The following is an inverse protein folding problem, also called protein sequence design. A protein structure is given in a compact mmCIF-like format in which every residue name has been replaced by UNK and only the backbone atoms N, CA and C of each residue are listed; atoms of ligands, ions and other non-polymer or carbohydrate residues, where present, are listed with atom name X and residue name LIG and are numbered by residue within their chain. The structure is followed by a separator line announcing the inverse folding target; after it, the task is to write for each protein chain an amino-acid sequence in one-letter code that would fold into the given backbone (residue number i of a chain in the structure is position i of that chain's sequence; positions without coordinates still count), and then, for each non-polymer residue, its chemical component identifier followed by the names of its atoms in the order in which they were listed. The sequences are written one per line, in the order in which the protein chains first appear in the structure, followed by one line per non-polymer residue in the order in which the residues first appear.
data_IF_511070981306
#
_entry.id   IF_511070981306
#
_cell.length_a   1.000
_cell.length_b   1.000
_cell.length_c   1.000
_cell.angle_alpha   90.00
_cell.angle_beta   90.00
_cell.angle_gamma   90.00
#
_symmetry.space_group_name_H-M   'P 1'
#
loop_
_entity.id
_entity.type
_entity.pdbx_description
1 polymer ?
#
# COMPACT_ATOMS: atom_id res chain seq x y z
N UNK A 1 -84.52 -18.69 53.78
CA UNK A 1 -84.21 -17.37 53.87
C UNK A 1 -82.70 -17.53 53.02
N UNK A 2 -82.45 -17.27 51.80
CA UNK A 2 -81.55 -17.58 50.98
C UNK A 2 -81.04 -15.87 50.97
N UNK A 3 -79.52 -16.41 51.42
CA UNK A 3 -78.25 -15.22 51.32
C UNK A 3 -77.57 -15.34 49.48
N UNK A 4 -77.17 -14.33 49.21
CA UNK A 4 -76.19 -14.78 48.30
C UNK A 4 -74.99 -15.01 48.57
N UNK A 5 -74.10 -16.03 47.85
CA UNK A 5 -72.72 -15.94 47.69
C UNK A 5 -72.19 -15.04 46.55
N UNK A 6 -71.26 -14.30 46.97
CA UNK A 6 -70.45 -13.37 45.84
C UNK A 6 -69.15 -13.91 45.53
N UNK A 7 -68.85 -14.41 44.07
CA UNK A 7 -67.94 -14.45 43.92
C UNK A 7 -66.95 -13.08 43.47
N UNK A 8 -65.85 -13.41 43.37
CA UNK A 8 -64.77 -12.31 43.26
C UNK A 8 -63.89 -12.92 42.07
N UNK A 9 -63.96 -11.83 40.66
CA UNK A 9 -63.32 -12.23 39.98
C UNK A 9 -62.54 -11.71 39.62
N UNK A 10 -61.19 -11.89 40.35
CA UNK A 10 -59.74 -11.03 39.80
C UNK A 10 -59.55 -11.07 38.63
N UNK A 11 -59.33 -9.99 37.51
CA UNK A 11 -58.74 -9.99 36.63
C UNK A 11 -57.45 -10.72 35.81
N UNK A 12 -57.35 -11.75 35.31
CA UNK A 12 -56.22 -12.13 34.85
C UNK A 12 -55.21 -11.24 33.62
N UNK A 13 -54.01 -10.69 34.58
CA UNK A 13 -53.56 -9.69 33.76
C UNK A 13 -52.60 -10.76 32.57
N UNK A 14 -52.64 -10.78 31.42
CA UNK A 14 -52.16 -11.43 30.40
C UNK A 14 -51.24 -10.60 29.94
N UNK A 15 -50.16 -10.51 29.77
CA UNK A 15 -48.57 -10.05 29.95
C UNK A 15 -48.07 -10.38 28.01
N UNK A 16 -49.01 -9.35 27.45
CA UNK A 16 -48.44 -9.51 26.06
C UNK A 16 -47.12 -8.88 25.66
N UNK A 17 -46.16 -9.96 25.85
CA UNK A 17 -44.90 -9.89 25.16
C UNK A 17 -45.10 -9.53 23.94
N UNK A 18 -45.02 -8.32 23.28
CA UNK A 18 -44.42 -7.82 22.34
C UNK A 18 -43.31 -8.25 21.40
N UNK A 19 -43.04 -9.36 20.83
CA UNK A 19 -41.77 -9.69 19.88
C UNK A 19 -41.36 -8.99 18.77
N UNK A 20 -41.53 -8.20 18.90
CA UNK A 20 -40.80 -7.06 17.49
C UNK A 20 -39.87 -8.43 16.58
N UNK A 21 -40.44 -8.69 15.89
CA UNK A 21 -39.79 -9.63 14.68
C UNK A 21 -38.99 -8.82 13.97
N UNK A 22 -37.67 -9.22 14.45
CA UNK A 22 -36.42 -9.01 14.01
C UNK A 22 -36.46 -8.88 12.39
N UNK A 23 -36.39 -7.81 11.50
CA UNK A 23 -36.57 -7.83 10.33
C UNK A 23 -34.87 -8.52 9.84
N UNK A 24 -35.29 -9.78 9.22
CA UNK A 24 -34.14 -10.36 8.65
C UNK A 24 -33.00 -9.52 8.01
N UNK A 25 -32.11 -9.80 8.53
CA UNK A 25 -30.51 -8.90 7.93
C UNK A 25 -30.95 -9.11 6.63
N UNK A 26 -30.79 -7.83 5.49
CA UNK A 26 -30.33 -8.45 4.38
C UNK A 26 -29.42 -8.82 3.72
N UNK A 27 -29.41 -9.91 2.82
CA UNK A 27 -27.94 -10.31 2.60
C UNK A 27 -26.73 -10.11 2.76
N UNK A 28 -25.73 -10.15 2.76
CA UNK A 28 -24.83 -9.27 2.79
C UNK A 28 -24.15 -9.71 1.34
N UNK A 29 -23.95 -8.72 0.36
CA UNK A 29 -23.32 -9.22 -0.41
C UNK A 29 -22.36 -9.53 -0.75
N UNK A 30 -21.56 -10.84 -1.78
CA UNK A 30 -20.29 -11.65 -1.22
C UNK A 30 -19.01 -9.90 -1.78
N UNK A 31 -18.34 -10.27 -1.31
CA UNK A 31 -17.09 -9.77 -2.06
C UNK A 31 -16.37 -9.53 -3.26
N UNK A 32 -16.92 -8.60 -3.50
CA UNK A 32 -16.09 -8.40 -5.04
C UNK A 32 -14.82 -8.47 -5.04
N UNK A 33 -14.18 -9.57 -5.36
CA UNK A 33 -12.58 -9.48 -5.93
C UNK A 33 -12.90 -8.45 -7.36
N UNK A 34 -11.64 -7.91 -7.42
CA UNK A 34 -11.28 -7.11 -8.78
C UNK A 34 -10.04 -7.51 -8.64
N UNK A 35 -9.77 -8.51 -9.92
CA UNK A 35 -8.71 -9.25 -10.26
C UNK A 35 -7.47 -8.35 -10.88
N UNK A 36 -7.99 -7.23 -12.06
CA UNK A 36 -6.95 -5.88 -12.05
C UNK A 36 -6.74 -5.12 -10.53
N UNK A 37 -7.22 -4.94 -9.52
CA UNK A 37 -6.40 -4.60 -8.56
C UNK A 37 -5.18 -5.10 -7.88
N UNK A 38 -5.69 -6.42 -8.24
CA UNK A 38 -4.47 -7.53 -7.88
C UNK A 38 -3.35 -7.30 -8.18
N UNK A 39 -3.18 -7.84 -9.72
CA UNK A 39 -2.78 -7.47 -10.86
C UNK A 39 -2.05 -6.06 -10.86
N UNK A 40 -2.66 -5.08 -10.34
CA UNK A 40 -1.80 -3.66 -10.58
C UNK A 40 -1.00 -3.48 -9.37
N UNK A 41 -1.37 -3.84 -8.32
CA UNK A 41 -0.42 -4.50 -7.18
C UNK A 41 0.61 -5.17 -7.44
N UNK A 42 0.23 -6.06 -7.89
CA UNK A 42 1.24 -7.21 -8.71
C UNK A 42 2.18 -6.56 -9.94
N UNK A 43 1.88 -5.61 -10.63
CA UNK A 43 2.61 -5.02 -11.48
C UNK A 43 3.57 -4.01 -10.70
N UNK A 44 3.12 -3.15 -9.97
CA UNK A 44 3.99 -2.07 -8.76
C UNK A 44 4.97 -3.15 -8.74
N UNK A 45 4.98 -4.40 -8.16
CA UNK A 45 5.30 -4.87 -6.85
C UNK A 45 6.94 -5.63 -7.54
N UNK A 46 6.09 -5.99 -8.80
CA UNK A 46 7.31 -6.67 -9.88
C UNK A 46 8.27 -5.41 -9.85
N UNK A 47 8.07 -4.37 -10.45
CA UNK A 47 8.62 -3.04 -11.00
C UNK A 47 9.31 -2.46 -9.52
N UNK A 48 8.99 -2.60 -8.46
CA UNK A 48 10.06 -2.23 -7.20
C UNK A 48 10.88 -3.56 -7.14
N UNK A 49 10.56 -4.39 -7.28
CA UNK A 49 11.37 -5.31 -7.37
C UNK A 49 12.94 -5.47 -8.29
N UNK A 50 12.73 -5.53 -9.65
CA UNK A 50 13.26 -5.15 -10.51
C UNK A 50 13.87 -3.87 -10.71
N UNK A 51 13.49 -2.39 -9.56
CA UNK A 51 14.28 -1.58 -9.33
C UNK A 51 14.80 -1.70 -8.75
N UNK A 52 15.07 -2.26 -7.61
CA UNK A 52 16.16 -2.44 -6.29
C UNK A 52 17.27 -3.68 -6.97
N UNK A 53 17.08 -4.35 -8.31
CA UNK A 53 18.19 -5.15 -8.48
C UNK A 53 18.87 -4.06 -9.90
N UNK A 54 18.32 -3.14 -9.87
CA UNK A 54 18.93 -2.03 -10.88
C UNK A 54 19.54 -1.11 -10.07
N UNK A 55 18.96 -0.63 -9.00
CA UNK A 55 19.66 0.31 -7.89
C UNK A 55 20.84 -0.52 -7.59
N UNK A 56 20.83 -1.60 -7.04
CA UNK A 56 22.31 -2.39 -6.32
C UNK A 56 22.96 -2.67 -7.72
N UNK A 57 22.84 -2.51 -8.89
CA UNK A 57 24.18 -2.36 -9.94
C UNK A 57 24.50 -0.99 -10.06
N UNK A 58 23.26 0.10 -9.88
CA UNK A 58 24.05 0.80 -11.18
C UNK A 58 24.38 2.29 -10.11
N UNK A 59 23.54 2.36 -8.83
CA UNK A 59 24.11 3.79 -7.91
C UNK A 59 25.30 3.05 -7.09
N UNK A 60 25.24 1.89 -6.87
CA UNK A 60 26.19 1.93 -5.92
C UNK A 60 27.30 1.24 -5.94
N UNK A 61 27.92 0.44 -7.60
CA UNK A 61 29.11 0.12 -7.82
C UNK A 61 29.89 1.48 -7.86
N UNK A 62 31.09 1.26 -7.33
CA UNK A 62 32.47 1.92 -7.30
C UNK A 62 33.31 0.92 -8.28
N UNK A 63 32.16 -0.20 -9.38
CA UNK A 63 33.09 -0.76 -10.28
C UNK A 63 33.15 -0.54 -11.34
N UNK A 64 34.61 -0.74 -12.06
CA UNK A 64 34.90 -0.10 -13.82
C UNK A 64 33.66 -0.03 -14.12
N UNK A 65 33.43 1.19 -14.91
CA UNK A 65 32.18 1.48 -15.51
C UNK A 65 32.53 0.70 -16.67
N UNK A 66 32.28 -0.94 -17.06
CA UNK A 66 31.63 -0.92 -18.66
C UNK A 66 31.00 0.14 -19.14
N UNK A 67 31.52 0.97 -20.12
CA UNK A 67 30.44 1.86 -20.81
C UNK A 67 29.40 1.30 -21.60
N UNK A 68 28.22 1.37 -21.24
CA UNK A 68 27.32 -0.01 -22.04
C UNK A 68 26.09 1.25 -22.26
N UNK A 69 26.67 2.60 -22.68
CA UNK A 69 25.61 3.64 -22.80
C UNK A 69 23.98 3.33 -23.45
N UNK A 70 24.23 2.15 -23.88
CA UNK A 70 22.43 1.58 -24.65
C UNK A 70 21.85 1.01 -23.56
N UNK A 71 22.66 0.42 -23.01
CA UNK A 71 22.27 -0.14 -21.46
C UNK A 71 21.32 0.49 -20.32
N UNK A 72 22.16 1.76 -20.06
CA UNK A 72 22.39 2.93 -19.23
C UNK A 72 20.72 3.26 -19.70
N UNK A 73 20.58 3.77 -21.07
CA UNK A 73 19.41 4.37 -21.41
C UNK A 73 18.55 3.45 -21.38
N UNK A 74 18.56 2.42 -21.82
CA UNK A 74 17.11 1.33 -21.61
C UNK A 74 16.82 1.03 -20.73
N UNK A 75 17.66 0.81 -19.18
CA UNK A 75 17.15 0.76 -17.91
C UNK A 75 16.82 1.80 -17.51
N UNK A 76 17.05 3.05 -17.76
CA UNK A 76 17.29 4.60 -17.08
C UNK A 76 15.31 4.60 -16.50
N UNK A 77 13.93 4.41 -16.99
CA UNK A 77 13.05 4.12 -16.16
C UNK A 77 12.68 3.45 -15.11
N UNK A 78 13.68 1.81 -15.11
CA UNK A 78 14.18 1.81 -13.63
C UNK A 78 14.27 2.57 -12.79
N UNK A 79 14.55 3.57 -12.94
CA UNK A 79 15.15 4.78 -11.47
C UNK A 79 13.74 5.34 -11.12
N UNK A 80 12.95 5.42 -11.41
CA UNK A 80 10.98 5.73 -11.07
C UNK A 80 10.91 4.58 -10.02
N UNK A 81 11.33 3.55 -9.57
CA UNK A 81 10.58 2.82 -8.66
C UNK A 81 10.13 3.23 -7.64
N UNK A 82 10.66 4.32 -6.59
CA UNK A 82 10.24 4.89 -5.56
C UNK A 82 9.21 5.21 -5.84
N UNK A 83 7.84 5.84 -6.79
CA UNK A 83 6.52 5.79 -7.28
C UNK A 83 5.86 4.82 -7.49
N UNK A 84 6.07 3.64 -7.51
CA UNK A 84 5.24 2.83 -7.23
C UNK A 84 4.54 2.13 -5.65
N UNK A 85 5.39 2.96 -4.74
CA UNK A 85 5.06 3.08 -3.39
C UNK A 85 4.34 3.80 -3.35
N UNK A 86 4.02 5.48 -4.28
CA UNK A 86 2.83 6.08 -4.15
C UNK A 86 1.94 5.55 -5.00
N UNK A 87 1.93 4.59 -6.03
CA UNK A 87 0.66 4.19 -6.05
C UNK A 87 0.24 2.68 -5.61
N UNK A 88 0.88 2.08 -4.65
CA UNK A 88 0.15 1.26 -3.77
C UNK A 88 -0.12 2.08 -2.19
N UNK A 89 -0.23 3.69 -2.00
CA UNK A 89 -0.62 4.28 -1.02
C UNK A 89 -2.03 4.67 -1.73
N UNK A 90 -2.28 5.00 -3.34
CA UNK A 90 -3.40 5.19 -3.82
C UNK A 90 -4.35 3.92 -3.93
N UNK A 91 -3.58 2.76 -4.24
CA UNK A 91 -4.41 1.48 -3.99
C UNK A 91 -5.30 0.82 -2.87
N UNK A 92 -4.35 1.57 -1.29
CA UNK A 92 -4.48 1.26 -0.28
C UNK A 92 -5.80 2.01 0.07
N UNK A 93 -5.85 3.51 -0.47
CA UNK A 93 -6.91 4.21 -0.07
C UNK A 93 -8.35 3.67 -0.82
N UNK A 94 -8.35 3.45 -2.05
CA UNK A 94 -9.20 2.73 -3.38
C UNK A 94 -9.27 1.83 -2.59
N UNK A 95 -8.51 0.69 -2.11
CA UNK A 95 -9.15 -0.68 -1.20
C UNK A 95 -10.22 -0.74 -0.20
N UNK A 96 -9.64 0.39 0.70
CA UNK A 96 -10.12 0.39 2.34
C UNK A 96 -11.18 0.78 2.19
N UNK A 97 -11.47 1.74 1.09
CA UNK A 97 -12.84 2.84 1.05
C UNK A 97 -14.21 2.19 0.39
N UNK A 98 -13.67 0.78 -0.24
CA UNK A 98 -15.02 0.26 -0.84
C UNK A 98 -16.12 -0.97 0.11
N UNK A 99 -15.10 -1.45 1.07
CA UNK A 99 -15.89 -1.86 1.91
C UNK A 99 -17.11 -0.93 3.04
N UNK A 100 -16.27 0.32 3.06
CA UNK A 100 -16.74 1.34 3.86
C UNK A 100 -18.27 1.97 2.93
N UNK A 101 -18.06 1.74 1.61
CA UNK A 101 -18.85 2.45 0.66
C UNK A 101 -20.04 1.87 0.66
N UNK A 102 -19.79 -0.18 1.17
CA UNK A 102 -21.37 -0.58 0.69
C UNK A 102 -21.74 -1.08 1.89
N UNK A 103 -21.24 -1.18 3.15
CA UNK A 103 -22.11 -1.01 5.04
C UNK A 103 -22.06 -0.08 5.14
N UNK A 104 -21.94 1.49 5.12
CA UNK A 104 -21.90 2.12 5.23
C UNK A 104 -21.45 2.82 6.67
N UNK A 105 -20.29 2.11 7.00
CA UNK A 105 -19.19 2.65 8.05
C UNK A 105 -17.91 1.22 8.26
N UNK A 106 -17.56 1.08 8.69
CA UNK A 106 -15.77 0.53 9.07
C UNK A 106 -16.39 -0.50 9.64
N UNK A 107 -16.19 -2.13 8.47
CA UNK A 107 -16.48 -3.22 9.64
C UNK A 107 -16.33 -3.68 10.80
N UNK A 108 -17.16 -3.77 11.31
CA UNK A 108 -16.80 -4.16 13.17
C UNK A 108 -16.20 -3.05 13.98
N UNK A 109 -16.54 -1.89 12.88
CA UNK A 109 -16.06 -0.50 13.90
C UNK A 109 -14.57 -0.14 14.10
N UNK A 110 -14.21 0.13 14.50
CA UNK A 110 -13.11 1.41 14.41
C UNK A 110 -12.10 0.41 14.91
N UNK A 111 -12.41 -0.64 16.34
CA UNK A 111 -11.69 -1.76 17.16
C UNK A 111 -11.33 -2.72 15.79
N UNK A 112 -12.15 -3.27 14.81
CA UNK A 112 -12.78 -4.39 13.96
C UNK A 112 -11.58 -3.74 12.95
N UNK A 113 -11.48 -2.74 12.12
CA UNK A 113 -10.58 -2.17 11.49
C UNK A 113 -9.29 -2.33 11.81
N UNK A 114 -8.63 -2.07 13.17
CA UNK A 114 -7.19 -2.09 13.55
C UNK A 114 -6.84 -3.83 13.58
N UNK A 115 -7.75 -4.48 14.59
CA UNK A 115 -7.63 -5.79 14.49
C UNK A 115 -7.12 -6.43 13.15
N UNK A 116 -8.41 -5.93 12.08
CA UNK A 116 -8.08 -6.71 10.82
C UNK A 116 -6.79 -6.79 10.04
N UNK A 117 -6.61 -4.80 10.27
CA UNK A 117 -4.91 -5.12 9.36
C UNK A 117 -4.05 -4.96 10.58
N UNK A 118 -3.97 -5.14 11.62
CA UNK A 118 -3.05 -6.17 12.21
C UNK A 118 -3.07 -7.41 12.47
N UNK A 119 -4.12 -7.98 11.92
CA UNK A 119 -3.85 -9.57 11.61
C UNK A 119 -3.29 -9.76 10.12
N UNK A 120 -3.89 -8.69 9.46
CA UNK A 120 -2.97 -8.43 7.94
C UNK A 120 -1.51 -8.50 7.54
N UNK A 121 -0.89 -7.72 8.51
CA UNK A 121 0.34 -6.85 8.41
C UNK A 121 1.67 -7.36 9.10
N UNK A 122 1.13 -7.56 10.53
CA UNK A 122 2.50 -7.90 11.63
C UNK A 122 2.71 -9.00 11.20
N UNK A 123 1.79 -10.11 11.42
CA UNK A 123 2.69 -11.40 11.49
C UNK A 123 3.70 -11.82 9.94
N UNK A 124 2.98 -11.08 8.74
CA UNK A 124 4.71 -11.10 7.60
C UNK A 124 5.65 -9.74 7.54
N UNK A 125 5.21 -9.12 8.36
CA UNK A 125 6.03 -8.51 8.77
C UNK A 125 7.25 -8.46 9.42
N UNK A 126 6.79 -9.16 10.83
CA UNK A 126 7.66 -9.42 11.64
C UNK A 126 8.61 -10.78 11.04
N UNK A 127 7.83 -11.91 10.40
CA UNK A 127 8.92 -12.73 9.86
C UNK A 127 9.56 -12.32 8.82
N UNK A 128 9.07 -11.01 8.25
CA UNK A 128 10.34 -10.53 6.60
C UNK A 128 11.45 -9.96 7.79
N UNK A 129 11.38 -9.01 8.93
CA UNK A 129 11.73 -8.46 9.93
C UNK A 129 13.30 -9.45 10.16
N UNK A 130 12.57 -10.42 11.15
CA UNK A 130 13.46 -11.61 10.97
C UNK A 130 14.71 -11.98 10.05
N UNK A 131 14.05 -12.38 8.86
CA UNK A 131 14.81 -12.78 8.00
C UNK A 131 15.77 -11.39 7.26
N UNK A 132 15.32 -10.19 7.66
CA UNK A 132 16.60 -9.55 7.65
C UNK A 132 17.18 -8.75 8.18
N UNK A 133 16.86 -9.22 10.07
CA UNK A 133 17.91 -8.77 10.81
C UNK A 133 18.90 -10.49 10.60
N UNK A 134 18.43 -11.58 10.27
CA UNK A 134 19.61 -12.59 9.91
C UNK A 134 20.70 -12.21 9.09
N UNK A 135 19.71 -11.85 7.76
CA UNK A 135 21.06 -11.04 6.30
C UNK A 135 21.89 -10.29 7.39
N UNK A 136 21.28 -8.97 7.53
CA UNK A 136 22.18 -7.89 8.22
C UNK A 136 22.93 -8.83 9.14
N UNK A 137 22.72 -9.36 10.11
CA UNK A 137 23.94 -9.66 11.21
C UNK A 137 24.62 -10.92 10.91
N UNK A 138 24.72 -11.79 9.59
CA UNK A 138 25.62 -12.59 8.88
C UNK A 138 26.37 -11.63 8.22
N UNK A 139 25.85 -10.64 7.08
CA UNK A 139 27.01 -9.70 6.18
C UNK A 139 27.38 -8.32 7.36
N UNK A 140 26.60 -8.02 8.43
CA UNK A 140 27.21 -6.75 9.33
C UNK A 140 29.04 -6.44 9.00
N UNK A 141 29.86 -7.72 8.64
CA UNK A 141 31.36 -7.43 8.39
C UNK A 141 31.34 -7.14 7.04
N UNK A 142 30.48 -7.35 5.81
CA UNK A 142 30.96 -7.09 4.58
C UNK A 142 30.52 -6.03 4.22
N UNK A 143 31.46 -5.29 3.50
CA UNK A 143 31.50 -3.65 3.29
C UNK A 143 31.49 -3.72 1.95
N UNK A 144 29.67 -2.95 1.57
CA UNK A 144 29.61 -2.74 0.39
C UNK A 144 29.16 -1.10 0.03
N UNK A 145 29.41 -0.46 -1.08
CA UNK A 145 29.03 0.88 0.11
C UNK A 145 27.89 1.44 -0.23
N UNK A 146 27.09 1.34 -0.87
CA UNK A 146 25.46 1.70 -0.60
C UNK A 146 24.90 1.06 0.36
N UNK A 147 24.71 -0.36 0.37
CA UNK A 147 24.19 -1.21 1.56
C UNK A 147 24.64 -0.76 2.51
N UNK A 148 25.98 -0.59 3.03
CA UNK A 148 26.28 -0.59 4.27
C UNK A 148 25.37 0.24 5.38
N UNK A 149 25.03 1.18 5.29
CA UNK A 149 23.89 1.95 6.04
C UNK A 149 22.50 0.50 6.69
N UNK A 150 22.24 -0.44 5.22
CA UNK A 150 20.89 -1.46 6.11
C UNK A 150 21.72 -2.15 6.98
N UNK A 151 22.57 -2.72 6.39
CA UNK A 151 23.61 -3.29 7.66
C UNK A 151 24.15 -2.90 9.43
N UNK A 152 24.49 -1.85 9.05
CA UNK A 152 24.61 -1.58 10.52
C UNK A 152 23.05 -1.75 11.14
N UNK A 153 23.20 -2.34 12.04
CA UNK A 153 22.38 -3.21 13.44
C UNK A 153 22.70 -2.45 14.67
N UNK A 154 21.35 -1.44 14.84
CA UNK A 154 21.68 -0.34 15.72
C UNK A 154 20.78 -1.20 16.89
N UNK A 155 20.35 -1.05 18.03
CA UNK A 155 19.52 -1.41 19.30
C UNK A 155 18.25 0.03 18.83
N UNK A 156 18.82 0.54 18.67
CA UNK A 156 17.96 2.12 17.87
C UNK A 156 17.02 1.49 17.11
N UNK A 157 17.76 0.91 15.30
CA UNK A 157 17.02 0.88 14.68
C UNK A 157 15.88 -0.31 14.61
N UNK A 158 16.24 -2.01 15.78
CA UNK A 158 15.67 -2.63 15.60
C UNK A 158 14.66 -2.42 16.52
N UNK A 159 14.35 -1.79 17.72
CA UNK A 159 13.19 -1.09 18.52
C UNK A 159 12.39 -0.25 17.28
N UNK A 160 12.72 0.79 16.92
CA UNK A 160 11.77 1.39 16.11
C UNK A 160 11.47 0.59 14.91
N UNK A 161 11.78 -0.71 14.08
CA UNK A 161 11.73 -1.26 13.46
C UNK A 161 10.23 -2.33 13.97
N UNK A 162 10.72 -2.68 15.05
CA UNK A 162 9.53 -3.17 16.05
C UNK A 162 8.28 -2.31 15.93
N UNK A 163 8.40 -1.27 16.27
CA UNK A 163 7.18 -0.25 16.31
C UNK A 163 6.86 0.15 15.37
N UNK A 164 7.44 -0.28 14.04
CA UNK A 164 7.11 0.39 13.08
C UNK A 164 7.34 2.15 12.76
N UNK A 165 8.45 2.22 13.53
CA UNK A 165 8.49 4.03 13.65
C UNK A 165 9.97 4.34 12.71
N UNK A 166 10.64 3.68 12.23
CA UNK A 166 11.97 3.47 11.84
C UNK A 166 11.74 4.67 10.83
N UNK A 167 10.75 5.15 9.94
CA UNK A 167 10.64 6.07 8.98
C UNK A 167 10.71 7.65 10.13
N UNK A 168 10.75 7.89 11.14
CA UNK A 168 10.46 8.89 11.68
C UNK A 168 11.88 9.64 11.67
N UNK A 169 13.23 8.98 11.82
CA UNK A 169 14.46 9.53 11.74
C UNK A 169 15.14 9.12 10.78
N UNK A 170 15.92 9.94 9.81
CA UNK A 170 16.54 9.46 8.48
C UNK A 170 17.83 8.66 8.79
N UNK A 171 18.23 8.56 10.31
CA UNK A 171 19.35 7.68 10.41
C UNK A 171 18.95 5.95 10.65
N UNK A 172 17.67 5.58 10.30
CA UNK A 172 16.92 4.68 10.76
C UNK A 172 16.11 3.87 9.38
N UNK A 173 15.84 5.09 8.56
CA UNK A 173 14.60 4.75 7.60
C UNK A 173 15.09 3.49 6.87
N UNK A 174 16.26 3.87 6.14
CA UNK A 174 16.73 2.67 5.56
C UNK A 174 17.64 1.56 6.17
N UNK A 175 17.72 1.28 7.12
CA UNK A 175 18.59 0.50 8.04
C UNK A 175 17.41 -0.91 8.06
N UNK A 176 18.10 -2.37 8.18
CA UNK A 176 17.71 -3.41 8.36
C UNK A 176 17.31 -3.87 6.64
N UNK A 177 15.92 -2.97 6.36
CA UNK A 177 15.56 -3.41 4.97
C UNK A 177 15.02 -2.10 4.82
N UNK A 178 15.63 -1.37 3.66
CA UNK A 178 15.59 -0.13 3.52
C UNK A 178 13.36 -0.18 2.85
N UNK A 179 13.40 -0.83 1.67
CA UNK A 179 11.77 -0.91 1.46
C UNK A 179 10.98 -0.54 2.61
N UNK A 180 11.18 -1.00 3.92
CA UNK A 180 10.27 -1.06 5.23
C UNK A 180 9.91 -0.07 5.57
N UNK A 181 10.50 1.40 5.56
CA UNK A 181 9.93 2.82 5.60
C UNK A 181 8.37 3.07 5.37
N UNK A 182 8.03 2.58 4.11
CA UNK A 182 6.50 2.38 3.08
C UNK A 182 5.27 1.94 3.87
N UNK A 183 6.06 0.65 4.84
CA UNK A 183 4.96 0.21 5.32
C UNK A 183 4.67 0.85 6.83
N UNK A 184 5.47 1.42 7.27
CA UNK A 184 5.78 2.52 8.61
C UNK A 184 4.62 3.46 8.10
N UNK A 185 5.04 3.91 7.15
CA UNK A 185 4.07 5.39 6.52
C UNK A 185 2.48 4.68 6.01
N UNK A 186 2.46 3.75 5.55
CA UNK A 186 1.03 3.08 5.40
C UNK A 186 0.12 2.24 6.61
N UNK A 187 1.29 2.48 7.77
CA UNK A 187 0.47 1.71 9.34
C UNK A 187 0.03 3.26 9.48
N UNK A 188 1.14 4.23 9.92
CA UNK A 188 0.38 5.40 10.43
C UNK A 188 -0.81 5.95 9.68
N UNK A 189 -0.82 6.01 8.11
CA UNK A 189 -1.81 6.39 7.41
C UNK A 189 -3.32 5.81 7.85
N UNK A 190 -3.27 4.48 8.05
CA UNK A 190 -3.94 3.26 8.85
C UNK A 190 -4.72 4.08 10.00
N UNK A 191 -3.52 4.16 11.08
CA UNK A 191 -4.51 4.73 12.26
C UNK A 191 -4.70 6.30 12.09
N UNK A 192 -5.04 6.97 10.90
CA UNK A 192 -5.97 7.96 10.34
C UNK A 192 -7.14 7.70 9.73
N UNK A 193 -7.01 6.47 8.75
CA UNK A 193 -8.61 6.25 8.09
C UNK A 193 -9.84 5.92 8.42
N UNK A 194 -9.98 5.97 9.97
CA UNK A 194 -11.31 5.88 11.19
C UNK A 194 -11.75 7.43 11.15
N UNK A 195 -10.81 8.50 11.35
CA UNK A 195 -10.69 9.82 11.39
C UNK A 195 -11.61 9.96 10.00
N UNK A 196 -10.49 9.84 8.75
CA UNK A 196 -11.15 10.33 7.37
C UNK A 196 -12.20 9.79 7.10
N UNK A 197 -12.62 8.93 7.47
CA UNK A 197 -14.08 8.12 7.16
C UNK A 197 -14.89 9.01 7.47
N UNK A 198 -15.12 9.26 9.27
CA UNK A 198 -15.53 9.81 10.14
C UNK A 198 -15.78 11.25 9.57
N UNK A 199 -14.77 11.86 8.75
CA UNK A 199 -14.70 13.42 8.57
C UNK A 199 -15.32 13.24 7.25
N UNK A 200 -15.66 12.21 6.24
CA UNK A 200 -16.17 11.99 4.89
C UNK A 200 -17.57 11.98 5.06
N UNK A 201 -18.23 11.38 6.26
CA UNK A 201 -19.32 11.10 6.05
C UNK A 201 -19.90 12.49 6.97
N UNK A 202 -19.31 13.36 7.97
CA UNK A 202 -19.60 14.44 8.25
C UNK A 202 -19.70 15.87 7.73
N UNK A 203 -19.16 15.77 6.48
CA UNK A 203 -18.84 17.05 6.08
C UNK A 203 -18.36 17.11 4.15
N UNK A 204 -18.42 15.77 4.17
CA UNK A 204 -18.36 14.96 2.91
C UNK A 204 -17.00 15.06 2.24
N UNK A 205 -16.82 14.64 1.08
CA UNK A 205 -15.53 14.27 -0.01
C UNK A 205 -14.83 15.66 0.17
N UNK A 206 -15.12 16.27 -0.47
CA UNK A 206 -14.18 18.31 -0.58
C UNK A 206 -13.51 18.52 0.91
N UNK A 207 -14.40 18.33 1.63
CA UNK A 207 -13.83 18.70 3.17
C UNK A 207 -12.98 18.05 3.71
N UNK A 208 -12.71 16.35 3.11
CA UNK A 208 -11.80 15.56 3.50
C UNK A 208 -10.80 15.66 2.73
N UNK A 209 -10.99 16.12 1.53
CA UNK A 209 -9.80 16.22 0.63
C UNK A 209 -9.08 17.73 0.96
N UNK A 210 -9.77 18.62 1.18
CA UNK A 210 -9.12 20.15 1.63
C UNK A 210 -8.39 19.64 2.74
N UNK A 211 -8.86 19.27 3.76
CA UNK A 211 -8.32 19.01 4.98
C UNK A 211 -6.89 18.19 4.83
N UNK A 212 -7.09 17.11 3.90
CA UNK A 212 -5.76 16.53 4.12
C UNK A 212 -5.04 16.86 3.41
N UNK A 213 -5.27 18.01 1.87
CA UNK A 213 -4.21 18.68 0.99
C UNK A 213 -3.57 19.64 2.54
N UNK A 214 -4.06 20.39 3.14
CA UNK A 214 -4.02 21.22 4.20
C UNK A 214 -2.85 20.60 5.31
N UNK A 215 -3.56 19.30 5.69
CA UNK A 215 -2.47 18.78 6.81
C UNK A 215 -1.06 18.55 5.97
N UNK A 216 -1.35 17.64 4.95
CA UNK A 216 -0.05 17.15 4.34
C UNK A 216 0.51 18.42 4.09
N UNK A 217 0.21 19.34 3.65
CA UNK A 217 0.93 20.36 3.19
C UNK A 217 2.01 21.34 4.27
N UNK A 218 1.14 21.39 5.20
CA UNK A 218 1.38 22.20 6.90
C UNK A 218 2.56 21.02 7.52
N UNK A 219 1.93 19.72 7.83
CA UNK A 219 3.15 18.88 8.18
C UNK A 219 4.73 18.73 7.08
N UNK A 220 4.70 18.43 5.43
CA UNK A 220 5.62 18.91 4.77
C UNK A 220 6.51 19.76 4.79
N UNK A 221 5.72 21.16 5.23
CA UNK A 221 6.54 22.64 6.04
C UNK A 221 7.27 22.45 7.05
N UNK A 222 6.66 21.69 8.17
CA UNK A 222 7.33 21.27 9.11
C UNK A 222 8.92 20.34 9.12
N UNK A 223 7.96 19.08 8.53
CA UNK A 223 9.73 18.41 8.92
C UNK A 223 10.41 18.46 7.64
N UNK A 224 10.18 19.79 6.78
CA UNK A 224 11.39 20.11 5.35
C UNK A 224 12.54 20.29 6.24
N UNK A 225 13.67 20.23 6.07
CA UNK A 225 15.04 20.21 6.35
C UNK A 225 15.29 19.68 8.03
N UNK A 226 14.03 19.24 8.48
CA UNK A 226 14.41 18.26 9.76
C UNK A 226 14.63 16.99 9.83
N UNK A 227 15.08 16.46 10.92
CA UNK A 227 15.56 14.78 10.75
C UNK A 227 14.17 13.56 11.01
N UNK A 228 12.87 14.31 10.72
CA UNK A 228 11.70 13.62 10.65
C UNK A 228 11.29 13.80 9.02
N UNK A 229 12.08 14.69 8.48
CA UNK A 229 11.73 14.66 6.60
C UNK A 229 11.25 13.48 6.10
N UNK A 230 11.81 12.09 6.30
CA UNK A 230 11.21 10.56 5.69
C UNK A 230 9.83 10.29 6.29
N UNK A 231 9.12 11.01 7.02
CA UNK A 231 7.82 11.01 7.73
C UNK A 231 6.73 11.04 5.92
N UNK A 232 7.18 11.67 5.18
CA UNK A 232 6.42 11.60 3.78
C UNK A 232 4.83 11.75 3.98
N UNK A 233 4.70 12.93 4.92
CA UNK A 233 3.19 13.20 5.13
C UNK A 233 1.82 13.95 4.18
N UNK A 234 2.57 14.18 3.16
CA UNK A 234 1.88 14.05 1.47
C UNK A 234 1.47 12.68 1.25
N UNK A 235 1.47 11.60 1.50
CA UNK A 235 0.93 9.57 1.60
C UNK A 235 -0.36 10.67 2.42
N UNK A 236 -0.61 11.18 3.24
CA UNK A 236 -1.87 11.17 3.82
C UNK A 236 -2.63 11.73 2.47
N UNK A 237 -2.57 12.82 1.92
CA UNK A 237 -3.58 13.32 0.80
C UNK A 237 -3.52 12.50 -0.24
N UNK A 238 -2.39 11.54 -1.13
CA UNK A 238 -2.00 10.61 -1.85
C UNK A 238 -3.03 9.57 -1.47
N UNK A 239 -3.03 9.34 -0.36
CA UNK A 239 -4.29 8.11 0.30
C UNK A 239 -5.68 8.46 0.22
N UNK A 240 -5.95 9.67 0.32
CA UNK A 240 -6.98 10.27 0.41
C UNK A 240 -7.87 10.67 -1.40
N UNK A 241 -6.84 10.52 -2.36
CA UNK A 241 -6.70 10.46 -3.52
C UNK A 241 -7.43 9.17 -4.30
N UNK A 242 -7.07 8.25 -3.32
CA UNK A 242 -7.38 6.81 -3.63
C UNK A 242 -8.99 6.70 -3.13
N UNK A 243 -9.25 7.29 -1.75
CA UNK A 243 -10.41 7.55 -1.41
C UNK A 243 -11.40 7.92 -2.38
N UNK A 244 -10.94 9.17 -3.09
CA UNK A 244 -11.64 9.66 -4.03
C UNK A 244 -11.97 8.99 -5.12
N UNK A 245 -11.20 7.98 -5.33
CA UNK A 245 -11.34 7.24 -7.24
C UNK A 245 -11.87 6.02 -6.50
N UNK A 246 -12.10 5.31 -5.23
CA UNK A 246 -13.41 4.22 -4.70
C UNK A 246 -15.10 5.36 -5.11
N UNK A 247 -14.77 6.46 -4.02
CA UNK A 247 -16.10 6.80 -4.08
C UNK A 247 -16.71 7.15 -5.25
N UNK A 248 -16.01 7.77 -6.52
CA UNK A 248 -16.12 8.01 -7.78
C UNK A 248 -16.79 6.47 -8.37
N UNK A 249 -16.17 5.33 -8.05
CA UNK A 249 -16.31 4.39 -8.97
C UNK A 249 -17.76 3.58 -8.32
N UNK A 250 -17.15 3.21 -6.79
CA UNK A 250 -18.96 2.66 -6.08
C UNK A 250 -19.78 3.34 -5.20
N UNK A 251 -19.52 5.05 -4.91
CA UNK A 251 -20.23 5.80 -4.38
C UNK A 251 -21.76 5.87 -4.67
N UNK A 252 -23.10 5.73 -3.93
CA UNK A 252 -24.34 6.41 -4.34
C UNK A 252 -24.28 7.01 -5.77
N UNK A 253 -25.08 6.77 -6.58
CA UNK A 253 -25.36 7.98 -7.68
C UNK A 253 -26.03 9.29 -7.20
N UNK A 254 -26.33 9.61 -6.25
CA UNK A 254 -27.41 10.23 -5.52
C UNK A 254 -26.13 11.39 -4.94
N UNK A 255 -24.97 10.86 -4.67
CA UNK A 255 -24.02 11.95 -3.26
C UNK A 255 -22.91 12.49 -4.28
N UNK A 256 -23.32 12.48 -5.81
CA UNK A 256 -21.89 13.03 -7.16
C UNK A 256 -21.96 13.87 -7.03
N UNK A 257 -21.60 15.48 -6.75
CA UNK A 257 -21.77 16.09 -8.08
C UNK A 257 -21.18 15.79 -9.44
N UNK A 258 -21.75 16.89 -10.50
CA UNK A 258 -20.90 16.27 -11.72
C UNK A 258 -19.20 16.05 -11.57
N UNK A 259 -19.60 14.60 -11.99
CA UNK A 259 -17.89 14.08 -12.22
C UNK A 259 -17.59 13.97 -13.62
N UNK A 260 -16.25 14.34 -13.80
CA UNK A 260 -15.69 13.98 -14.70
C UNK A 260 -16.05 13.06 -15.54
N UNK A 261 -16.27 12.77 -16.95
CA UNK A 261 -16.24 11.70 -17.97
C UNK A 261 -15.46 10.93 -18.31
N UNK A 262 -15.01 9.63 -18.23
CA UNK A 262 -13.49 9.05 -18.66
C UNK A 262 -12.61 9.69 -19.25
N UNK A 263 -13.40 10.45 -20.33
CA UNK A 263 -12.11 11.22 -20.86
C UNK A 263 -11.76 12.26 -20.38
N UNK A 264 -12.58 12.93 -19.02
CA UNK A 264 -12.05 13.74 -18.42
C UNK A 264 -10.55 13.60 -17.17
N UNK A 265 -11.34 12.08 -16.69
CA UNK A 265 -9.98 11.76 -16.09
C UNK A 265 -8.69 11.44 -17.00
N UNK A 266 -9.01 10.89 -17.72
CA UNK A 266 -7.64 10.30 -18.88
C UNK A 266 -6.48 11.75 -19.47
N UNK A 267 -7.77 12.41 -19.62
CA UNK A 267 -6.63 13.98 -19.66
C UNK A 267 -5.85 14.82 -18.48
N UNK A 268 -6.98 14.51 -17.19
CA UNK A 268 -6.15 14.98 -15.69
C UNK A 268 -4.99 13.93 -15.70
N UNK A 269 -5.21 12.80 -16.01
CA UNK A 269 -3.85 11.68 -15.51
C UNK A 269 -2.94 11.85 -16.76
N UNK A 270 -3.38 12.06 -18.07
CA UNK A 270 -2.06 12.87 -18.85
C UNK A 270 -1.32 13.94 -18.60
N UNK A 271 -2.47 15.18 -18.17
CA UNK A 271 -1.52 16.13 -17.55
C UNK A 271 -0.91 16.21 -16.37
N UNK A 272 -1.20 15.12 -15.57
CA UNK A 272 -0.48 14.55 -14.21
C UNK A 272 1.28 14.37 -14.32
N UNK A 273 0.93 13.00 -15.30
CA UNK A 273 2.46 12.78 -16.02
C UNK A 273 2.90 13.77 -16.41
N UNK A 274 2.42 14.75 -17.50
CA UNK A 274 3.25 15.95 -17.89
C UNK A 274 4.05 16.66 -16.82
N UNK A 275 3.10 17.35 -15.59
CA UNK A 275 3.92 17.74 -14.35
C UNK A 275 4.92 16.96 -13.75
N UNK A 276 4.98 15.50 -14.03
CA UNK A 276 5.70 14.55 -13.28
C UNK A 276 7.00 14.73 -14.19
N UNK A 277 7.10 14.62 -15.75
CA UNK A 277 8.20 15.02 -16.62
C UNK A 277 8.83 15.95 -16.50
N UNK A 278 8.18 17.28 -16.33
CA UNK A 278 8.29 18.66 -16.51
C UNK A 278 9.44 18.84 -14.96
N UNK A 279 8.64 18.27 -13.64
CA UNK A 279 9.47 18.29 -12.97
C UNK A 279 10.33 17.06 -12.30
N UNK A 280 10.72 16.67 -13.16
CA UNK A 280 12.09 15.35 -13.53
C UNK A 280 13.25 16.36 -14.37
N UNK A 281 12.96 17.48 -15.32
CA UNK A 281 13.57 18.00 -16.23
C UNK A 281 13.63 19.60 -15.50
N UNK A 282 13.08 19.96 -15.20
CA UNK A 282 12.83 21.47 -14.80
C UNK A 282 13.77 21.58 -13.26
N UNK A 283 14.79 22.07 -12.74
CA UNK A 283 15.65 22.46 -11.52
C UNK A 283 14.58 22.93 -10.35
N UNK A 284 14.01 23.77 -10.84
CA UNK A 284 12.89 24.95 -10.26
C UNK A 284 11.69 24.47 -9.79
N UNK A 285 11.37 22.76 -10.45
CA UNK A 285 10.12 22.15 -9.85
C UNK A 285 10.50 20.88 -9.76
N UNK A 286 11.77 20.03 -9.57
CA UNK A 286 12.24 19.36 -8.90
C UNK A 286 11.92 19.21 -7.31
N UNK A 287 11.08 18.44 -7.12
CA UNK A 287 10.38 18.13 -5.73
C UNK A 287 9.50 16.99 -5.87
N UNK A 288 10.55 15.93 -4.82
CA UNK A 288 9.56 14.51 -4.42
C UNK A 288 8.27 14.88 -4.51
N UNK A 289 7.91 16.16 -3.48
CA UNK A 289 6.43 16.00 -3.16
C UNK A 289 5.60 16.62 -4.48
N UNK A 290 5.99 17.08 -5.18
CA UNK A 290 5.15 17.29 -6.39
C UNK A 290 5.20 16.11 -7.38
N UNK A 291 6.43 15.60 -7.55
CA UNK A 291 6.37 14.03 -8.34
C UNK A 291 5.61 13.50 -7.52
N UNK A 292 6.04 12.62 -6.66
CA UNK A 292 4.65 12.06 -5.85
C UNK A 292 3.11 12.30 -6.07
N UNK A 293 3.11 13.87 -5.90
CA UNK A 293 1.57 14.12 -5.45
C UNK A 293 1.11 13.75 -7.54
N UNK A 294 1.85 14.06 -8.29
CA UNK A 294 1.84 13.92 -9.68
C UNK A 294 1.39 12.62 -10.21
N UNK A 295 2.01 11.58 -9.55
CA UNK A 295 1.88 10.16 -9.80
C UNK A 295 0.82 9.59 -9.07
N UNK A 296 0.64 10.03 -7.81
CA UNK A 296 -0.61 9.89 -7.08
C UNK A 296 -2.06 10.07 -7.62
N UNK A 297 -2.13 11.45 -8.50
CA UNK A 297 -2.98 12.14 -9.28
C UNK A 297 -3.30 11.22 -10.13
N UNK A 298 -2.16 10.33 -10.99
CA UNK A 298 -2.34 9.99 -12.48
C UNK A 298 -3.30 8.43 -11.57
N UNK A 299 -2.63 8.06 -10.72
CA UNK A 299 -3.12 7.10 -9.71
C UNK A 299 -4.74 6.72 -10.07
N UNK A 300 -4.66 7.86 -8.81
CA UNK A 300 -6.19 7.76 -9.01
C UNK A 300 -7.23 8.03 -9.87
N UNK A 301 -6.65 8.58 -11.25
CA UNK A 301 -7.87 8.81 -12.46
C UNK A 301 -7.86 7.46 -12.99
N UNK A 302 -6.64 6.67 -13.09
CA UNK A 302 -6.08 5.57 -13.70
C UNK A 302 -7.11 4.40 -12.88
N UNK A 303 -7.09 4.48 -11.77
CA UNK A 303 -8.01 3.85 -11.00
C UNK A 303 -9.26 3.85 -11.41
N UNK A 304 -10.25 5.04 -11.26
CA UNK A 304 -11.04 5.05 -11.72
C UNK A 304 -11.47 4.42 -13.56
N UNK A 305 -10.92 5.01 -14.66
CA UNK A 305 -10.80 4.59 -15.71
C UNK A 305 -10.95 3.17 -15.96
N UNK A 306 -10.06 2.03 -15.29
CA UNK A 306 -9.90 0.89 -15.13
C UNK A 306 -10.67 0.35 -14.47
N UNK A 307 -11.73 1.30 -13.71
CA UNK A 307 -12.53 0.81 -12.47
C UNK A 307 -14.08 0.61 -14.08
N UNK A 308 -14.08 1.62 -14.51
CA UNK A 308 -15.20 2.35 -15.30
C UNK A 308 -15.37 1.13 -16.89
N UNK A 309 -14.37 1.94 -17.39
CA UNK A 309 -13.99 0.86 -18.86
C UNK A 309 -13.34 -0.31 -18.87
N UNK A 310 -14.47 -1.27 -18.87
CA UNK A 310 -14.11 -2.82 -18.91
C UNK A 310 -13.10 -3.50 -19.98
N UNK A 311 -13.29 -2.68 -21.12
CA UNK A 311 -12.45 -2.93 -22.70
C UNK A 311 -11.35 -2.52 -22.22
N UNK A 312 -10.76 -1.74 -21.04
CA UNK A 312 -9.41 -0.71 -20.84
C UNK A 312 -7.89 -1.55 -21.08
N UNK A 313 -7.45 -1.72 -21.80
CA UNK A 313 -6.21 -2.36 -22.44
C UNK A 313 -5.61 -2.09 -21.02
N UNK A 314 -5.36 -1.58 -20.33
CA UNK A 314 -4.54 -1.67 -18.78
C UNK A 314 -5.33 -2.48 -17.69
N UNK A 315 -6.67 -2.79 -17.82
CA UNK A 315 -7.46 -3.32 -16.86
C UNK A 315 -7.37 -5.08 -17.62
N UNK A 316 -7.07 -5.19 -19.37
CA UNK A 316 -6.56 -6.58 -19.32
C UNK A 316 -5.66 -7.42 -19.08
N UNK A 317 -4.28 -6.06 -18.95
CA UNK A 317 -2.91 -6.76 -18.67
C UNK A 317 -3.38 -6.97 -17.04
N UNK A 318 -3.52 -5.84 -16.71
CA UNK A 318 -4.19 -6.11 -15.03
C UNK A 318 -4.87 -7.51 -14.49
N UNK A 319 -5.62 -7.97 -15.42
CA UNK A 319 -6.53 -9.25 -15.21
C UNK A 319 -5.40 -10.45 -15.82
N UNK A 320 -4.44 -10.54 -16.22
CA UNK A 320 -4.40 -11.58 -16.80
C UNK A 320 -3.78 -12.85 -15.28
N UNK A 321 -3.72 -13.86 -15.91
CA UNK A 321 -3.74 -14.86 -14.59
C UNK A 321 -2.49 -15.02 -14.02
N UNK A 322 -1.74 -14.72 -14.77
CA UNK A 322 0.00 -14.67 -14.03
C UNK A 322 0.33 -13.18 -12.96
N UNK A 323 -0.01 -12.33 -13.81
CA UNK A 323 0.12 -10.54 -13.07
C UNK A 323 -0.88 -10.78 -11.86
N UNK A 324 -2.41 -11.34 -11.57
CA UNK A 324 -3.01 -11.23 -10.54
C UNK A 324 -2.60 -12.12 -9.78
N UNK A 325 -2.05 -13.40 -9.97
CA UNK A 325 -1.17 -14.25 -9.14
C UNK A 325 0.27 -13.87 -8.01
N UNK A 326 0.74 -13.25 -8.63
CA UNK A 326 1.73 -12.24 -7.94
C UNK A 326 1.45 -11.03 -7.49
N UNK A 327 -0.18 -10.47 -7.57
CA UNK A 327 -0.62 -9.57 -6.70
C UNK A 327 -1.48 -9.99 -5.71
N UNK A 328 -1.70 -11.32 -5.57
CA UNK A 328 -2.52 -12.08 -4.73
C UNK A 328 -1.13 -11.92 -3.38
N UNK A 329 0.59 -11.92 -3.47
CA UNK A 329 1.29 -12.01 -2.54
C UNK A 329 2.29 -11.05 -2.46
N UNK A 330 1.56 -10.13 -3.15
CA UNK A 330 2.58 -8.51 -3.44
C UNK A 330 3.21 -7.82 -2.34
N UNK A 331 2.54 -8.14 -1.08
CA UNK A 331 2.78 -7.65 0.22
C UNK A 331 4.48 -8.30 0.55
N UNK A 332 4.21 -10.11 0.60
CA UNK A 332 5.23 -11.04 0.76
C UNK A 332 6.31 -10.61 -0.18
N UNK A 333 6.02 -10.42 -1.50
CA UNK A 333 7.18 -10.16 -2.33
C UNK A 333 7.96 -8.71 -2.12
N UNK A 334 7.00 -7.35 -1.44
CA UNK A 334 7.39 -6.14 -1.31
C UNK A 334 8.31 -6.32 -0.09
N UNK A 335 8.08 -7.01 1.00
CA UNK A 335 9.00 -7.50 2.29
C UNK A 335 10.06 -8.36 1.78
N UNK A 336 10.43 -9.16 1.16
CA UNK A 336 11.50 -10.19 0.80
C UNK A 336 12.29 -10.04 0.27
N UNK A 337 11.86 -9.19 -1.40
CA UNK A 337 12.86 -8.89 -2.12
C UNK A 337 14.03 -8.10 -2.29
N UNK A 338 13.88 -6.99 -1.36
CA UNK A 338 15.29 -6.66 -0.73
C UNK A 338 16.59 -7.14 0.21
N UNK A 339 16.21 -7.94 1.32
CA UNK A 339 17.02 -8.66 2.07
C UNK A 339 17.59 -10.30 1.36
N UNK A 340 16.58 -10.60 0.00
CA UNK A 340 16.88 -11.37 -0.76
C UNK A 340 17.98 -10.80 -2.05
N UNK A 341 17.98 -10.15 -1.81
CA UNK A 341 18.59 -9.00 -3.13
C UNK A 341 20.15 -9.23 -3.03
N UNK A 342 19.59 -8.50 -1.37
CA UNK A 342 21.25 -8.25 -0.67
C UNK A 342 21.54 -10.01 -0.88
N UNK A 343 21.08 -11.00 -0.04
CA UNK A 343 21.56 -11.92 0.26
C UNK A 343 22.25 -12.17 -1.22
N UNK A 344 21.92 -12.35 -2.19
CA UNK A 344 21.82 -12.90 -3.89
C UNK A 344 23.26 -12.35 -4.02
N UNK A 345 23.37 -10.76 -4.21
CA UNK A 345 24.26 -9.62 -4.77
C UNK A 345 25.79 -10.30 -3.27
N UNK A 346 25.84 -10.39 -2.09
CA UNK A 346 27.03 -10.43 -1.74
C UNK A 346 27.36 -11.83 -2.07
N UNK A 347 26.80 -13.02 -1.91
CA UNK A 347 27.18 -14.36 -2.77
C UNK A 347 27.52 -14.61 -4.07
N UNK A 348 27.21 -13.66 -4.72
CA UNK A 348 27.55 -13.03 -6.25
C UNK A 348 28.60 -12.40 -6.50
N UNK A 349 28.13 -11.40 -6.90
CA UNK A 349 28.42 -9.65 -7.60
C UNK A 349 29.85 -9.78 -6.68
N UNK A 350 29.22 -9.12 -5.64
CA UNK A 350 30.14 -8.42 -4.27
C UNK A 350 31.55 -9.12 -3.98
N UNK A 351 31.14 -10.42 -4.07
CA UNK A 351 32.57 -11.92 -3.85
C UNK A 351 33.21 -11.67 -5.17
N UNK A 352 32.34 -11.98 -6.50
CA UNK A 352 34.01 -11.84 -7.58
C UNK A 352 33.71 -10.68 -8.46
N UNK A 353 33.45 -9.22 -8.00
CA UNK A 353 34.07 -8.06 -7.92
C UNK A 353 33.46 -7.96 -9.55
N UNK A 354 31.88 -8.57 -10.10
CA UNK A 354 31.67 -8.63 -11.33
C UNK A 354 31.02 -7.19 -12.22
N UNK A 355 31.37 -7.14 -13.58
CA UNK A 355 30.67 -5.64 -13.98
C UNK A 355 29.59 -5.60 -13.37
N UNK A 356 28.82 -4.33 -13.93
CA UNK A 356 27.62 -3.43 -13.64
C UNK A 356 26.66 -4.45 -14.35
N UNK A 357 26.86 -5.06 -15.55
CA UNK A 357 25.93 -5.78 -16.17
C UNK A 357 25.57 -6.98 -15.67
N UNK A 358 26.65 -8.08 -15.70
CA UNK A 358 26.68 -9.16 -14.89
C UNK A 358 26.03 -9.36 -13.83
N UNK A 359 26.61 -8.20 -12.12
CA UNK A 359 25.57 -8.28 -11.17
C UNK A 359 24.30 -7.98 -11.11
N UNK A 360 23.82 -6.85 -12.22
CA UNK A 360 22.34 -7.10 -12.61
C UNK A 360 21.41 -7.73 -13.21
N UNK A 361 22.06 -8.51 -14.00
CA UNK A 361 21.53 -9.94 -15.06
C UNK A 361 21.60 -11.05 -13.65
N UNK A 362 22.60 -11.15 -12.73
CA UNK A 362 22.30 -12.03 -11.98
C UNK A 362 21.65 -12.25 -10.83
N UNK A 363 21.11 -10.83 -10.47
CA UNK A 363 20.30 -10.18 -9.18
C UNK A 363 18.91 -10.56 -10.36
N UNK A 364 18.92 -10.10 -11.22
CA UNK A 364 17.35 -10.20 -12.04
C UNK A 364 17.76 -11.29 -11.96
N UNK A 365 18.33 -12.67 -12.25
CA UNK A 365 17.44 -13.75 -12.72
C UNK A 365 17.48 -14.91 -11.44
N UNK A 366 18.17 -14.20 -10.56
CA UNK A 366 17.48 -14.38 -8.94
C UNK A 366 16.40 -14.07 -8.82
N UNK A 367 15.85 -13.24 -9.38
CA UNK A 367 14.36 -12.90 -8.87
C UNK A 367 13.44 -13.67 -9.45
N UNK A 368 13.72 -14.77 -10.21
CA UNK A 368 12.91 -16.21 -10.46
C UNK A 368 13.06 -17.32 -9.48
N UNK A 369 13.76 -16.79 -8.26
CA UNK A 369 13.82 -17.37 -6.63
C UNK A 369 13.18 -16.76 -5.99
N UNK A 370 13.44 -15.39 -5.96
CA UNK A 370 12.59 -14.64 -4.93
C UNK A 370 11.09 -14.41 -5.07
N UNK A 371 11.18 -15.00 -6.15
CA UNK A 371 9.21 -14.79 -6.36
C UNK A 371 8.80 -15.97 -5.59
N UNK A 372 9.41 -17.45 -5.91
CA UNK A 372 8.39 -18.64 -5.33
C UNK A 372 8.98 -18.80 -3.92
N UNK A 373 10.09 -18.34 -3.81
CA UNK A 373 10.10 -18.07 -2.08
C UNK A 373 9.50 -17.06 -1.49
N UNK A 374 8.87 -15.96 -1.92
CA UNK A 374 7.94 -14.94 -1.45
C UNK A 374 6.09 -15.66 -1.49
N UNK A 375 5.98 -16.30 -2.54
CA UNK A 375 4.61 -17.08 -2.44
C UNK A 375 4.71 -18.15 -0.95
N UNK A 376 5.90 -19.24 -1.27
CA UNK A 376 6.16 -20.15 0.15
C UNK A 376 5.78 -19.06 1.09
N UNK A 377 6.51 -18.31 1.44
CA UNK A 377 6.13 -17.50 2.38
C UNK A 377 4.76 -16.51 2.88
N UNK A 378 4.16 -16.23 1.85
CA UNK A 378 2.97 -15.55 1.46
C UNK A 378 2.23 -16.80 2.01
N UNK A 379 2.65 -18.25 2.03
CA UNK A 379 1.16 -18.83 2.51
C UNK A 379 1.63 -19.52 3.59
N UNK A 380 2.62 -19.53 4.53
CA UNK A 380 3.05 -19.84 5.81
C UNK A 380 2.69 -18.40 6.66
N UNK A 381 2.63 -17.33 6.73
CA UNK A 381 2.89 -15.74 7.14
C UNK A 381 1.90 -15.18 6.82
N UNK A 382 1.36 -14.76 6.10
CA UNK A 382 0.15 -14.00 5.16
C UNK A 382 -1.35 -14.29 4.92
N UNK A 383 -1.09 -15.73 4.23
CA UNK A 383 -2.32 -16.69 4.03
C UNK A 383 -3.16 -16.67 5.34
N UNK A 384 -3.00 -17.51 5.98
CA UNK A 384 -3.51 -17.96 7.37
C UNK A 384 -3.99 -16.79 8.20
N UNK A 385 -3.83 -15.36 7.54
CA UNK A 385 -4.43 -14.56 8.80
C UNK A 385 -5.06 -13.36 7.95
N UNK A 386 -5.04 -13.92 6.56
CA UNK A 386 -6.29 -13.10 5.62
C UNK A 386 -7.64 -13.90 5.82
N UNK A 387 -8.74 -13.31 6.05
CA UNK A 387 -9.81 -13.81 6.51
C UNK A 387 -10.28 -14.91 5.37
N UNK A 388 -10.72 -15.64 5.42
CA UNK A 388 -11.32 -17.14 4.51
C UNK A 388 -12.37 -16.29 4.24
N UNK A 389 -12.22 -16.37 2.30
CA UNK A 389 -13.49 -16.30 2.11
C UNK A 389 -14.18 -17.35 2.48
N UNK A 390 -15.97 -16.74 2.70
CA UNK A 390 -16.89 -17.77 3.12
C UNK A 390 -16.77 -18.82 1.68
N UNK A 391 -17.03 -19.69 2.96
CA UNK A 391 -17.01 -21.28 1.72
C UNK A 391 -18.85 -20.88 1.32
N UNK A 392 -18.62 -21.16 -0.07
CA UNK A 392 -19.98 -20.83 -1.02
C UNK A 392 -20.73 -22.53 -0.63
#
# INVERSE_FOLDING_TARGET
MNAPVTESTEPMHVSQSTVTPELPSAPSRPPVHLDFLDGLRGIAAMYVVIHHAWLQAWVEITLPSSPHPLVDILSAWLAYGHFSVTFFITISGFSLMIPVLRSGQLRGGTAGFFKGRAKRILPPYYGALLISLAVAFWFQHIHTPMYYAAFRLTLKAIVLHIFLLHDLLSSTTSQINAPMWSIAVECQIYLLFPLLVFIWHRFGLRATLALTAILSTCLCLLVNGTRAWNLFPHYIFIFSLGMLASIRVHGKKNSLEPSLNCTGYKIAGLLALVVFVLSERIPTLQSVYLQDLSIGVAGCCLLVVVSLEKNNFVRRIASLAPIVWVGGFSYSLYLLHFPLQQLLWQLTAGTYHLSKLSGYLIVLAGTALIVPFSFLFYRVLEKPFMRSKPRA
#
